data_IF_218158405224
#
_entry.id   IF_218158405224
#
_cell.length_a   1.000
_cell.length_b   1.000
_cell.length_c   1.000
_cell.angle_alpha   90.00
_cell.angle_beta   90.00
_cell.angle_gamma   90.00
#
_symmetry.space_group_name_H-M   'P 1'
#
loop_
_entity.id
_entity.type
_entity.pdbx_description
1 polymer ?
#
# COMPACT_ATOMS: atom_id res chain seq x y z
N UNK A 1 -11.53 21.16 -15.53
CA UNK A 1 -11.49 19.97 -15.40
C UNK A 1 -11.35 19.21 -14.13
N UNK A 2 -12.36 18.61 -13.67
CA UNK A 2 -12.81 17.94 -12.58
C UNK A 2 -11.30 16.61 -11.97
N UNK A 3 -12.36 16.09 -10.76
CA UNK A 3 -11.40 14.86 -10.82
C UNK A 3 -12.34 13.37 -11.47
N UNK A 4 -11.20 12.56 -11.95
CA UNK A 4 -11.46 11.22 -12.31
C UNK A 4 -12.58 10.45 -11.83
N UNK A 5 -12.67 10.24 -10.72
CA UNK A 5 -13.86 9.76 -10.01
C UNK A 5 -14.27 10.61 -8.99
N UNK A 6 -15.90 10.44 -8.86
CA UNK A 6 -16.67 10.91 -7.81
C UNK A 6 -16.48 10.29 -6.38
N UNK A 7 -15.35 9.32 -6.01
CA UNK A 7 -14.91 8.64 -4.53
C UNK A 7 -13.73 8.36 -4.54
N UNK A 8 -13.07 9.57 -3.69
CA UNK A 8 -11.73 9.84 -3.19
C UNK A 8 -12.13 9.12 -1.76
N UNK A 9 -10.68 8.22 -2.12
CA UNK A 9 -10.31 7.04 -1.36
C UNK A 9 -8.98 7.04 0.03
N UNK A 10 -8.09 7.99 -0.94
CA UNK A 10 -6.44 8.26 -0.56
C UNK A 10 -6.62 9.58 -0.84
N UNK A 11 -5.88 10.22 0.20
CA UNK A 11 -5.03 11.62 0.05
C UNK A 11 -3.95 11.74 0.63
N UNK A 12 -3.02 12.25 -0.36
CA UNK A 12 -1.55 12.11 -0.14
C UNK A 12 -0.94 13.27 -0.50
N UNK A 13 -0.12 14.30 0.33
CA UNK A 13 0.54 15.47 -0.10
C UNK A 13 2.46 14.93 -0.15
N UNK A 14 2.89 15.53 -1.37
CA UNK A 14 4.27 14.84 -2.13
C UNK A 14 5.21 15.62 -0.73
N UNK A 15 6.62 15.39 -0.77
CA UNK A 15 7.67 16.04 -0.52
C UNK A 15 7.84 17.60 -1.26
N UNK A 16 7.16 17.79 -2.31
CA UNK A 16 6.94 19.02 -3.15
C UNK A 16 5.82 19.65 -2.96
N UNK A 17 4.98 19.35 -2.06
CA UNK A 17 3.32 20.02 -1.69
C UNK A 17 2.32 19.83 -2.40
N UNK A 18 3.02 18.82 -3.86
CA UNK A 18 1.47 18.32 -4.20
C UNK A 18 0.55 17.65 -3.97
N UNK A 19 -0.41 17.66 -3.92
CA UNK A 19 -1.72 16.65 -3.88
C UNK A 19 -2.19 15.61 -4.68
N UNK A 20 -2.05 14.15 -4.00
CA UNK A 20 -2.12 13.01 -4.78
C UNK A 20 -3.71 12.47 -4.00
N UNK A 21 -4.52 12.44 -5.31
CA UNK A 21 -6.09 12.18 -4.49
C UNK A 21 -6.09 10.71 -5.50
N UNK A 22 -6.49 9.55 -4.40
CA UNK A 22 -6.68 8.17 -5.13
C UNK A 22 -8.37 7.58 -5.19
N UNK A 23 -8.90 7.89 -6.74
CA UNK A 23 -10.46 7.65 -6.82
C UNK A 23 -10.58 6.25 -7.25
N UNK A 24 -11.44 5.88 -7.40
CA UNK A 24 -11.74 4.69 -8.00
C UNK A 24 -11.46 4.09 -9.47
N UNK A 25 -11.35 5.74 -10.12
CA UNK A 25 -10.76 4.88 -11.39
C UNK A 25 -9.40 5.40 -12.05
N UNK A 26 -8.99 6.47 -10.75
CA UNK A 26 -7.26 6.29 -11.59
C UNK A 26 -6.31 7.40 -10.35
N UNK A 27 -5.47 7.22 -10.50
CA UNK A 27 -4.54 8.42 -9.58
C UNK A 27 -4.83 10.05 -9.90
N UNK A 28 -5.77 10.94 -9.03
CA UNK A 28 -5.23 12.19 -9.78
C UNK A 28 -3.82 12.95 -8.67
N UNK A 29 -3.71 14.13 -9.46
CA UNK A 29 -2.50 15.12 -9.16
C UNK A 29 -3.48 16.46 -8.93
N UNK A 30 -3.15 17.07 -8.18
CA UNK A 30 -4.26 18.42 -7.70
C UNK A 30 -2.62 19.33 -7.51
N UNK A 31 -2.25 20.85 -8.13
CA UNK A 31 -1.41 21.57 -8.18
C UNK A 31 -1.63 23.11 -7.42
N UNK A 32 -3.08 23.01 -7.01
CA UNK A 32 -3.52 24.04 -6.59
C UNK A 32 -4.70 24.68 -7.49
N UNK A 33 -4.54 24.27 -8.70
CA UNK A 33 -5.57 24.65 -9.82
C UNK A 33 -5.58 24.05 -10.89
N UNK A 34 -4.91 22.94 -10.78
CA UNK A 34 -5.30 22.49 -12.19
C UNK A 34 -5.11 20.54 -11.58
N UNK A 35 -6.30 19.50 -11.64
CA UNK A 35 -6.20 18.06 -11.86
C UNK A 35 -5.48 17.41 -13.13
N UNK A 36 -4.11 16.93 -12.79
CA UNK A 36 -3.77 16.21 -13.81
C UNK A 36 -4.24 15.02 -13.45
N UNK A 37 -4.56 13.87 -14.38
CA UNK A 37 -5.19 12.03 -14.70
C UNK A 37 -4.02 11.34 -14.41
N UNK A 38 -3.44 10.18 -13.80
CA UNK A 38 -2.56 9.10 -13.74
C UNK A 38 -3.26 7.86 -13.96
N UNK A 39 -3.28 7.19 -15.26
CA UNK A 39 -4.04 6.15 -15.79
C UNK A 39 -3.00 4.90 -15.61
N UNK A 40 -3.91 4.20 -14.75
CA UNK A 40 -3.42 2.40 -14.58
C UNK A 40 -3.46 1.60 -16.32
N UNK A 41 -2.33 1.59 -16.39
CA UNK A 41 -2.21 1.34 -17.94
C UNK A 41 -1.50 -0.10 -17.88
N UNK A 42 -2.21 -1.10 -19.37
CA UNK A 42 -2.07 -2.89 -19.17
C UNK A 42 -2.73 -3.55 -18.57
N UNK A 43 -3.44 -3.19 -18.18
CA UNK A 43 -4.50 -3.50 -17.10
C UNK A 43 -6.21 -3.86 -17.82
N UNK A 44 -6.71 -4.68 -17.43
CA UNK A 44 -8.14 -5.24 -18.26
C UNK A 44 -8.96 -4.18 -17.83
N UNK A 45 -10.00 -3.88 -18.62
CA UNK A 45 -11.32 -2.48 -18.24
C UNK A 45 -12.11 -2.95 -16.95
N UNK A 46 -12.25 -4.27 -16.58
CA UNK A 46 -13.16 -5.60 -15.85
C UNK A 46 -12.34 -5.00 -14.76
N UNK A 47 -11.23 -4.98 -14.68
CA UNK A 47 -10.56 -4.75 -12.93
C UNK A 47 -10.73 -3.57 -12.53
N UNK A 48 -11.05 -3.58 -11.03
CA UNK A 48 -10.98 -2.85 -9.95
C UNK A 48 -10.01 -1.73 -9.44
N UNK A 49 -9.80 -1.02 -10.26
CA UNK A 49 -8.51 0.11 -10.25
C UNK A 49 -8.34 1.32 -8.91
N UNK A 50 -9.44 1.03 -8.60
CA UNK A 50 -9.44 1.95 -7.01
C UNK A 50 -8.50 2.02 -6.61
N UNK A 51 -7.67 3.15 -6.21
CA UNK A 51 -6.50 3.73 -5.27
C UNK A 51 -7.20 3.56 -3.65
N UNK A 52 -6.58 2.74 -3.40
CA UNK A 52 -6.63 2.33 -1.57
C UNK A 52 -5.86 3.12 -0.72
N UNK A 53 -5.02 3.50 -0.87
CA UNK A 53 -3.48 4.01 -0.59
C UNK A 53 -2.50 4.41 -1.42
N UNK A 54 -1.61 5.65 -0.75
CA UNK A 54 -0.85 6.41 -1.46
C UNK A 54 0.11 6.76 -0.53
N UNK A 55 1.73 7.03 -0.66
CA UNK A 55 2.50 7.32 0.35
C UNK A 55 4.08 7.62 -0.84
N UNK A 56 5.02 8.18 -0.20
CA UNK A 56 5.97 8.65 -0.30
C UNK A 56 7.20 8.01 0.20
N UNK A 57 8.74 7.29 -0.32
CA UNK A 57 9.64 6.88 0.41
C UNK A 57 10.76 8.04 0.18
N UNK A 58 11.61 7.70 1.09
CA UNK A 58 12.49 8.88 1.93
C UNK A 58 13.91 9.27 0.20
N UNK A 59 13.51 8.48 -0.30
CA UNK A 59 13.86 8.84 -1.72
C UNK A 59 13.14 9.39 -2.86
N UNK A 60 12.04 10.43 -2.28
CA UNK A 60 10.85 10.82 -2.94
C UNK A 60 10.60 9.55 -4.33
N UNK A 61 10.18 8.58 -4.04
CA UNK A 61 9.56 7.63 -5.03
C UNK A 61 8.32 7.37 -4.40
N UNK A 62 7.03 8.13 -5.27
CA UNK A 62 5.96 7.82 -4.97
C UNK A 62 5.00 6.59 -5.22
N UNK A 63 4.31 5.86 -4.59
CA UNK A 63 4.06 4.58 -4.11
C UNK A 63 2.49 4.54 -4.42
N UNK A 64 1.50 3.92 -4.99
CA UNK A 64 0.38 3.84 -5.28
C UNK A 64 0.16 2.34 -5.33
N UNK A 65 -1.25 2.02 -4.28
CA UNK A 65 -1.72 0.52 -3.63
C UNK A 65 -3.02 0.62 -4.25
N UNK A 66 -3.20 -0.44 -4.93
CA UNK A 66 -4.90 -0.15 -5.48
C UNK A 66 -5.31 -1.16 -5.59
N UNK A 67 -6.54 -2.32 -5.86
CA UNK A 67 -7.18 -3.57 -6.42
C UNK A 67 -6.53 -4.45 -7.17
N UNK A 68 -5.71 -3.83 -7.82
CA UNK A 68 -5.17 -4.96 -8.93
C UNK A 68 -3.54 -5.33 -8.57
N UNK A 69 -2.72 -4.38 -7.37
CA UNK A 69 -1.65 -4.10 -7.47
C UNK A 69 -1.13 -3.03 -6.75
N UNK A 70 0.83 -3.20 -7.08
CA UNK A 70 1.52 -2.08 -6.55
C UNK A 70 1.71 -1.43 -7.73
N UNK A 71 2.17 -0.23 -7.65
CA UNK A 71 2.07 0.95 -8.88
C UNK A 71 3.93 1.81 -7.92
N UNK A 72 3.98 2.42 -9.16
CA UNK A 72 5.19 3.46 -9.21
C UNK A 72 4.70 4.72 -9.94
N UNK A 73 5.25 5.78 -9.26
CA UNK A 73 5.08 6.75 -10.50
C UNK A 73 7.03 6.87 -10.85
N UNK A 74 6.56 6.94 -12.23
CA UNK A 74 7.95 7.00 -12.95
C UNK A 74 7.98 8.88 -13.36
N UNK A 75 8.72 9.60 -12.46
CA UNK A 75 9.16 11.01 -12.29
C UNK A 75 9.32 11.38 -13.82
N UNK A 76 10.13 10.39 -14.31
CA UNK A 76 10.73 10.67 -15.53
C UNK A 76 10.13 11.23 -17.09
N UNK A 77 9.11 10.45 -16.92
CA UNK A 77 7.80 10.43 -17.78
C UNK A 77 6.51 10.48 -17.69
N UNK A 78 6.40 10.47 -16.36
CA UNK A 78 5.05 10.78 -15.61
C UNK A 78 4.15 9.84 -15.77
N UNK A 79 5.21 8.26 -15.88
CA UNK A 79 3.52 7.14 -15.86
C UNK A 79 3.51 6.29 -14.92
N UNK A 80 2.80 5.65 -14.36
CA UNK A 80 2.66 5.31 -13.22
C UNK A 80 2.80 3.54 -14.24
N UNK A 81 4.05 2.65 -13.64
CA UNK A 81 4.57 1.75 -13.80
C UNK A 81 4.27 0.49 -12.79
N UNK A 82 3.38 -0.81 -13.40
CA UNK A 82 3.31 -1.41 -12.30
C UNK A 82 4.83 -2.37 -11.78
N UNK A 83 4.52 -2.79 -10.39
CA UNK A 83 5.50 -3.07 -9.85
C UNK A 83 4.80 -4.94 -10.06
N UNK A 84 6.40 -5.35 -9.91
CA UNK A 84 6.11 -7.18 -10.16
C UNK A 84 4.49 -7.48 -9.95
N UNK A 85 3.97 -7.83 -11.06
CA UNK A 85 2.56 -7.87 -11.31
C UNK A 85 2.56 -9.66 -11.42
N UNK A 86 3.71 -10.35 -11.27
CA UNK A 86 3.73 -11.79 -11.38
C UNK A 86 3.87 -12.24 -9.89
N UNK A 87 4.15 -11.42 -8.84
CA UNK A 87 3.59 -11.43 -7.71
C UNK A 87 2.87 -10.92 -6.57
N UNK A 88 2.43 -9.45 -7.49
CA UNK A 88 1.41 -8.85 -6.48
C UNK A 88 0.54 -8.50 -7.59
N UNK A 89 -0.48 -9.49 -7.56
CA UNK A 89 -1.62 -9.37 -8.93
C UNK A 89 -3.16 -9.56 -8.09
N UNK A 90 -2.87 -8.26 -6.83
CA UNK A 90 -4.12 -8.26 -6.07
C UNK A 90 -4.51 -7.35 -5.40
N UNK A 91 -5.24 -7.22 -4.42
CA UNK A 91 -5.12 -5.87 -3.83
C UNK A 91 -4.04 -5.42 -2.65
N UNK A 92 -3.62 -4.40 -3.19
CA UNK A 92 -2.99 -3.45 -2.04
C UNK A 92 -3.71 -2.56 -0.90
N UNK A 93 -3.57 -2.79 0.37
CA UNK A 93 -5.04 -2.15 0.89
C UNK A 93 -3.60 -0.72 2.02
N UNK A 94 -3.03 -1.09 1.83
CA UNK A 94 -1.82 0.06 2.68
C UNK A 94 -0.34 -0.51 2.59
N UNK A 95 0.41 1.13 2.62
CA UNK A 95 1.74 1.04 2.22
C UNK A 95 2.06 1.96 3.66
N UNK A 96 3.61 1.69 4.18
CA UNK A 96 4.09 1.92 5.43
C UNK A 96 5.18 2.44 4.66
N UNK A 97 5.97 3.41 4.75
CA UNK A 97 7.63 3.99 4.46
C UNK A 97 7.97 4.27 6.09
N UNK A 98 9.18 3.35 5.79
CA UNK A 98 10.10 3.83 6.94
C UNK A 98 11.20 3.76 6.54
N UNK A 99 12.33 5.45 6.20
CA UNK A 99 12.83 5.89 5.29
C UNK A 99 13.11 5.35 3.88
N UNK A 100 14.02 4.17 3.63
CA UNK A 100 13.77 3.80 2.06
C UNK A 100 13.16 2.31 2.09
N UNK A 101 12.11 1.85 3.04
CA UNK A 101 12.23 0.64 3.44
C UNK A 101 10.36 0.87 3.17
N UNK A 102 9.69 0.27 2.46
CA UNK A 102 8.07 0.17 2.24
C UNK A 102 7.68 -0.97 2.61
N UNK A 103 7.04 -0.96 3.78
CA UNK A 103 5.83 -2.29 4.18
C UNK A 103 4.20 -1.95 2.99
N UNK A 104 4.05 -3.42 2.84
CA UNK A 104 3.07 -3.07 1.81
C UNK A 104 2.26 -4.34 2.38
N UNK A 105 0.69 -4.15 2.83
CA UNK A 105 0.25 -4.76 3.55
C UNK A 105 -1.17 -5.30 2.64
N UNK A 106 -1.10 -6.39 2.31
CA UNK A 106 -2.25 -7.26 0.84
C UNK A 106 -3.05 -8.03 1.70
N UNK A 107 -3.84 -8.04 0.54
CA UNK A 107 -5.07 -9.40 0.22
C UNK A 107 -4.44 -10.58 0.65
N UNK A 108 -2.99 -11.03 0.71
CA UNK A 108 -2.26 -12.23 0.45
C UNK A 108 -0.85 -11.98 1.75
N UNK A 109 -1.41 -10.97 2.49
CA UNK A 109 0.15 -11.07 3.57
C UNK A 109 1.06 -9.93 3.34
N UNK A 110 1.84 -9.58 3.88
CA UNK A 110 2.89 -8.74 4.34
C UNK A 110 4.08 -8.92 2.83
N UNK A 111 4.24 -7.77 2.66
CA UNK A 111 5.72 -7.95 1.67
C UNK A 111 6.72 -6.76 2.18
N UNK A 112 7.49 -6.67 1.98
CA UNK A 112 9.19 -5.52 1.99
C UNK A 112 9.47 -5.17 0.62
N UNK A 113 9.53 -3.99 0.50
CA UNK A 113 10.35 -3.08 -1.03
C UNK A 113 11.36 -2.62 0.03
N UNK A 114 12.44 -3.19 -0.43
CA UNK A 114 13.87 -2.98 0.43
C UNK A 114 15.45 -2.94 -0.74
N UNK A 115 15.52 -1.87 -1.04
CA UNK A 115 17.29 -1.97 -2.06
C UNK A 115 16.87 -2.69 -3.28
N UNK A 116 15.42 -2.10 -4.15
CA UNK A 116 14.93 -2.69 -5.48
C UNK A 116 14.11 -4.12 -5.26
N UNK A 117 14.62 -4.73 -4.32
CA UNK A 117 13.73 -6.29 -4.01
C UNK A 117 12.62 -6.14 -3.00
N UNK A 118 11.47 -7.03 -3.64
CA UNK A 118 10.30 -6.77 -3.44
C UNK A 118 10.49 -8.72 -2.25
N UNK A 119 10.19 -8.49 -1.55
CA UNK A 119 10.37 -9.66 -0.78
C UNK A 119 8.61 -9.92 -0.18
N UNK A 120 7.97 -11.20 -0.16
CA UNK A 120 7.19 -11.29 0.59
C UNK A 120 7.16 -12.31 2.21
N UNK A 121 7.22 -11.60 3.07
CA UNK A 121 7.63 -11.86 4.10
C UNK A 121 6.55 -12.98 5.37
N UNK A 122 5.40 -12.40 4.66
CA UNK A 122 3.69 -13.08 5.65
C UNK A 122 3.44 -13.68 3.81
N UNK A 123 2.82 -14.97 4.70
CA UNK A 123 2.09 -15.91 3.36
C UNK A 123 1.24 -16.43 4.20
N UNK A 124 0.48 -17.48 3.65
CA UNK A 124 -0.67 -18.14 3.69
C UNK A 124 -0.15 -19.55 4.62
N UNK A 125 1.27 -19.66 4.77
CA UNK A 125 2.02 -20.20 5.27
C UNK A 125 2.44 -20.61 6.93
N UNK A 126 2.50 -19.15 7.08
CA UNK A 126 3.22 -18.60 7.92
C UNK A 126 2.40 -17.82 8.83
N UNK A 127 1.16 -17.46 8.23
CA UNK A 127 -0.08 -16.98 9.07
C UNK A 127 -0.84 -18.19 9.34
N UNK A 128 -1.79 -17.75 10.22
CA UNK A 128 -2.85 -18.68 10.83
C UNK A 128 -3.80 -18.20 9.16
N UNK A 129 -4.44 -19.10 8.57
CA UNK A 129 -5.19 -19.01 7.29
C UNK A 129 -6.07 -17.91 7.43
N UNK A 130 -6.37 -17.34 8.63
CA UNK A 130 -7.73 -16.59 8.83
C UNK A 130 -6.94 -14.95 8.86
N UNK A 131 -5.40 -14.64 8.87
CA UNK A 131 -5.07 -13.21 9.03
C UNK A 131 -4.58 -12.70 7.83
N UNK A 132 -4.64 -13.30 6.57
CA UNK A 132 -3.83 -13.01 5.31
C UNK A 132 -4.19 -11.62 4.53
N UNK A 133 -5.30 -11.35 4.90
CA UNK A 133 -5.85 -9.70 4.55
C UNK A 133 -5.71 -9.13 5.55
N UNK A 134 -4.25 -8.07 5.29
CA UNK A 134 -3.83 -6.74 6.01
C UNK A 134 -5.01 -5.56 5.37
N UNK A 135 -5.48 -5.08 6.60
CA UNK A 135 -6.06 -3.95 5.99
C UNK A 135 -5.26 -2.62 6.77
N UNK A 136 -4.16 -2.56 7.63
CA UNK A 136 -3.82 -1.03 8.03
C UNK A 136 -2.41 -1.63 8.29
N UNK A 137 -1.05 -1.12 8.71
CA UNK A 137 -0.11 -1.01 9.35
C UNK A 137 0.64 -0.15 10.10
N UNK A 138 1.12 -0.63 11.06
CA UNK A 138 1.90 0.75 12.42
C UNK A 138 2.99 0.17 12.70
N UNK A 139 3.96 1.32 12.55
CA UNK A 139 5.28 1.13 13.93
C UNK A 139 5.06 0.88 14.72
N UNK A 140 5.76 0.19 16.05
CA UNK A 140 5.71 0.07 17.12
C UNK A 140 6.55 1.59 17.50
N UNK A 141 6.82 1.75 18.45
CA UNK A 141 7.54 3.10 18.77
C UNK A 141 9.40 3.26 18.60
N UNK A 142 9.61 1.96 19.20
CA UNK A 142 10.63 1.79 18.76
C UNK A 142 11.49 1.20 17.31
N UNK A 143 10.63 0.82 16.51
CA UNK A 143 10.49 0.25 15.13
C UNK A 143 11.07 -1.23 15.16
N UNK A 144 10.54 -2.20 16.37
CA UNK A 144 11.15 -3.25 16.71
C UNK A 144 10.35 -4.19 15.74
N UNK A 145 9.04 -3.73 15.92
CA UNK A 145 7.81 -4.73 15.24
C UNK A 145 6.73 -3.59 14.64
N UNK A 146 6.06 -4.53 13.84
CA UNK A 146 4.87 -3.74 13.14
C UNK A 146 4.00 -4.02 13.56
N UNK A 147 2.69 -3.43 13.54
CA UNK A 147 1.23 -3.92 14.10
C UNK A 147 0.34 -4.02 12.83
N UNK A 148 0.00 -5.16 12.55
CA UNK A 148 -1.03 -5.42 11.61
C UNK A 148 -2.72 -5.51 11.82
N UNK A 149 -3.55 -4.24 11.61
CA UNK A 149 -4.80 -4.68 11.46
C UNK A 149 -5.05 -6.09 10.45
N UNK A 150 -5.75 -6.65 10.64
CA UNK A 150 -6.11 -7.56 9.90
C UNK A 150 -7.95 -8.04 9.99
N UNK A 151 -8.25 -8.51 9.09
CA UNK A 151 -9.82 -9.10 9.03
C UNK A 151 -9.74 -10.14 10.21
N UNK A 152 -9.20 -10.29 10.68
CA UNK A 152 -9.25 -11.21 12.35
C UNK A 152 -8.73 -10.88 13.40
N UNK A 153 -8.26 -9.96 13.48
CA UNK A 153 -7.64 -9.04 14.84
C UNK A 153 -6.47 -8.12 14.67
N UNK A 154 -5.86 -7.84 15.46
CA UNK A 154 -4.76 -7.08 15.75
C UNK A 154 -3.88 -8.15 15.94
N UNK A 155 -2.27 -8.12 15.28
CA UNK A 155 -1.23 -9.00 15.14
C UNK A 155 0.25 -8.16 15.42
N UNK A 156 0.87 -8.27 16.23
CA UNK A 156 2.78 -7.78 15.97
C UNK A 156 3.25 -8.93 14.74
N UNK A 157 4.18 -8.14 14.26
CA UNK A 157 5.38 -8.84 13.50
C UNK A 157 6.80 -8.04 13.65
N UNK A 158 7.24 -9.27 14.69
CA UNK A 158 8.84 -8.69 14.46
C UNK A 158 9.95 -8.55 13.67
N UNK A 159 10.51 -7.33 13.39
CA UNK A 159 11.41 -7.47 12.17
C UNK A 159 12.50 -7.75 12.90
N UNK A 160 12.53 -8.21 14.22
CA UNK A 160 14.00 -8.38 14.35
C UNK A 160 14.52 -10.04 13.94
N UNK A 161 13.17 -11.03 14.24
CA UNK A 161 13.17 -12.56 14.10
C UNK A 161 12.17 -12.84 13.27
N UNK A 162 11.22 -12.15 12.46
CA UNK A 162 9.60 -12.43 11.92
C UNK A 162 8.84 -13.38 12.56
N UNK A 163 8.97 -13.69 13.78
CA UNK A 163 7.99 -14.08 14.54
C UNK A 163 6.76 -12.99 14.66
N UNK A 164 5.40 -13.85 14.65
CA UNK A 164 4.40 -13.39 14.81
C UNK A 164 3.57 -13.38 16.08
N UNK A 165 2.81 -12.93 16.62
CA UNK A 165 2.50 -12.54 17.90
C UNK A 165 0.97 -12.10 17.69
N UNK A 166 -0.17 -12.95 18.17
CA UNK A 166 -1.54 -12.69 17.79
C UNK A 166 -2.14 -11.81 19.23
N UNK A 167 -2.79 -10.53 19.23
CA UNK A 167 -3.62 -9.99 20.35
C UNK A 167 -5.20 -10.35 20.67
N UNK A 168 -5.52 -11.00 21.15
CA UNK A 168 -6.88 -11.30 21.34
C UNK A 168 -6.82 -10.22 22.60
N UNK A 169 -8.13 -9.66 22.42
CA UNK A 169 -8.81 -8.70 23.59
C UNK A 169 -9.55 -9.63 24.26
N UNK A 170 -9.18 -10.03 25.60
CA UNK A 170 -9.86 -10.98 26.50
C UNK A 170 -10.96 -9.60 26.52
N UNK A 171 -12.09 -10.42 26.22
CA UNK A 171 -13.29 -10.00 26.94
C UNK A 171 -13.43 -9.91 28.85
N UNK A 172 -13.74 -8.75 29.29
CA UNK A 172 -13.95 -8.94 30.58
C UNK A 172 -15.51 -9.11 30.41
N UNK A 173 -15.47 -10.60 31.24
CA UNK A 173 -16.75 -10.99 31.33
C UNK A 173 -16.96 -10.46 32.36
#
# INVERSE_FOLDING_TARGET
DGLSGLLVNAIYKDSEGLVWLGTDNCLDRFDGVKVRHYEFRGVDSGRKKRVNCITETADNQLWVGNGIGLWRLNRANGQLERIVPEKIDFAVNTLLPDGDILYIGTEKGLFIQKDGQLLQVLTDRNMLAACNRIMDLCLNEDKSALWLATVQGLFAYSLKDGKIDSWHFQENV
#
